data_IF_501235809885
#
_entry.id   IF_501235809885
#
_cell.length_a   1.000
_cell.length_b   1.000
_cell.length_c   1.000
_cell.angle_alpha   90.00
_cell.angle_beta   90.00
_cell.angle_gamma   90.00
#
_symmetry.space_group_name_H-M   'P 1'
#
loop_
_entity.id
_entity.type
_entity.pdbx_description
1 polymer ?
#
# COMPACT_ATOMS: atom_id res chain seq x y z
N UNK A 1 -15.56 -1.26 10.79
CA UNK A 1 -16.37 -1.20 9.96
C UNK A 1 -15.12 -0.31 8.95
N UNK A 2 -15.54 -1.30 7.70
CA UNK A 2 -14.09 -1.92 6.30
C UNK A 2 -14.99 -0.60 4.91
N UNK A 3 -14.30 0.32 4.59
CA UNK A 3 -15.02 1.13 3.22
C UNK A 3 -14.02 1.69 2.33
N UNK A 4 -14.47 1.25 0.98
CA UNK A 4 -13.82 1.35 0.26
C UNK A 4 -14.04 3.06 -0.32
N UNK A 5 -12.75 3.79 -0.77
CA UNK A 5 -12.72 5.05 -1.49
C UNK A 5 -11.95 5.22 -2.32
N UNK A 6 -12.56 6.65 -3.36
CA UNK A 6 -12.05 7.03 -4.14
C UNK A 6 -11.91 8.34 -4.36
N UNK A 7 -11.23 8.78 -4.86
CA UNK A 7 -10.29 10.58 -4.66
C UNK A 7 -10.91 11.04 -6.05
N UNK A 8 -10.98 12.16 -6.70
CA UNK A 8 -11.75 12.84 -7.90
C UNK A 8 -10.96 12.13 -9.09
N UNK A 9 -9.77 12.11 -8.67
CA UNK A 9 -8.79 11.63 -10.19
C UNK A 9 -8.76 10.06 -9.91
N UNK A 10 -9.72 9.09 -8.95
CA UNK A 10 -9.81 7.85 -9.40
C UNK A 10 -8.96 7.19 -8.41
N UNK A 11 -8.47 7.70 -7.29
CA UNK A 11 -7.58 7.43 -7.00
C UNK A 11 -8.26 6.46 -5.29
N UNK A 12 -8.02 4.85 -5.48
CA UNK A 12 -8.46 3.95 -4.80
C UNK A 12 -8.04 3.56 -3.48
N UNK A 13 -8.58 3.96 -2.39
CA UNK A 13 -8.31 3.37 -0.75
C UNK A 13 -8.81 2.98 -0.08
N UNK A 14 -9.11 1.71 0.88
CA UNK A 14 -9.25 1.38 1.83
C UNK A 14 -9.65 2.11 3.00
N UNK A 15 -10.48 2.69 4.17
CA UNK A 15 -10.95 3.23 4.81
C UNK A 15 -10.97 1.87 6.00
N UNK A 16 -10.57 1.62 7.52
CA UNK A 16 -11.04 1.22 8.31
C UNK A 16 -11.00 1.81 9.44
N UNK A 17 -12.58 1.39 10.29
CA UNK A 17 -12.58 1.92 11.30
C UNK A 17 -13.07 0.70 12.29
N UNK A 18 -12.19 0.93 13.27
CA UNK A 18 -13.15 -0.42 14.39
C UNK A 18 -13.30 -0.13 16.55
N UNK A 19 -13.47 -0.58 16.98
CA UNK A 19 -13.46 -0.33 17.83
C UNK A 19 -11.70 -0.23 18.65
N UNK A 20 -10.99 -0.69 18.40
CA UNK A 20 -9.27 -0.53 18.41
C UNK A 20 -8.80 0.34 17.96
N UNK A 21 -8.80 0.92 16.25
CA UNK A 21 -8.65 2.20 15.66
C UNK A 21 -8.75 2.73 14.47
N UNK A 22 -8.07 3.51 13.48
CA UNK A 22 -8.59 3.78 11.88
C UNK A 22 -7.63 3.73 11.42
N UNK A 23 -7.74 3.36 10.64
CA UNK A 23 -6.45 3.11 9.20
C UNK A 23 -6.89 3.26 7.49
N UNK A 24 -6.16 4.10 7.15
CA UNK A 24 -5.99 3.81 5.86
C UNK A 24 -5.18 3.21 4.89
N UNK A 25 -5.43 2.32 4.05
CA UNK A 25 -4.24 2.04 3.62
C UNK A 25 -4.82 2.15 1.86
N UNK A 26 -3.95 2.52 0.59
CA UNK A 26 -3.82 2.39 -0.37
C UNK A 26 -4.18 1.71 -1.07
N UNK A 27 -4.92 1.05 -2.25
CA UNK A 27 -4.55 -0.37 -2.97
C UNK A 27 -3.24 -0.26 -3.43
N UNK A 28 -2.82 0.97 -4.21
CA UNK A 28 -1.28 1.19 -5.05
C UNK A 28 -0.38 0.76 -3.35
N UNK A 29 0.20 0.16 -3.93
CA UNK A 29 1.47 -0.47 -2.74
C UNK A 29 1.12 -1.28 -1.77
N UNK A 30 -0.03 -1.33 -1.35
CA UNK A 30 -1.17 -1.91 -0.20
C UNK A 30 -0.76 -0.72 0.94
N UNK A 31 -0.51 0.08 0.40
CA UNK A 31 0.31 1.34 1.76
C UNK A 31 -0.41 1.89 2.50
N UNK A 32 0.04 1.09 3.81
CA UNK A 32 -0.63 1.94 4.87
C UNK A 32 -0.21 3.28 5.23
N UNK A 33 -1.48 4.25 4.76
CA UNK A 33 -0.47 5.99 5.15
C UNK A 33 -1.47 6.64 6.10
N UNK A 34 -2.17 5.81 6.65
CA UNK A 34 -2.27 6.19 8.25
C UNK A 34 -2.87 5.36 8.84
N UNK A 35 -2.35 5.52 10.29
CA UNK A 35 -3.08 4.67 11.65
C UNK A 35 -3.46 5.19 12.94
N UNK A 36 -4.20 5.27 13.74
CA UNK A 36 -4.66 5.70 14.49
C UNK A 36 -5.41 5.02 15.88
N UNK A 37 -4.93 4.61 16.63
CA UNK A 37 -4.92 3.83 17.74
C UNK A 37 -6.11 5.09 18.76
N UNK A 38 -6.99 4.37 18.85
CA UNK A 38 -8.69 5.00 19.76
C UNK A 38 -8.47 5.87 20.63
N UNK A 39 -8.38 7.22 21.10
CA UNK A 39 -7.41 8.12 22.14
C UNK A 39 -6.11 7.93 22.34
N UNK A 40 -5.51 7.79 20.48
CA UNK A 40 -4.00 8.23 20.41
C UNK A 40 -3.99 9.28 19.35
N UNK A 41 -3.19 9.87 19.26
CA UNK A 41 -2.80 10.73 18.18
C UNK A 41 -1.90 9.77 17.10
N UNK A 42 -2.49 10.21 15.85
CA UNK A 42 -1.60 9.34 14.37
C UNK A 42 -0.54 8.92 14.80
N UNK A 43 -0.39 7.61 14.36
CA UNK A 43 1.18 7.07 14.82
C UNK A 43 1.45 7.42 13.36
N UNK A 44 1.88 7.45 12.29
CA UNK A 44 2.21 7.44 11.15
C UNK A 44 2.29 8.72 10.75
N UNK A 45 3.94 9.14 10.30
CA UNK A 45 3.63 10.65 9.55
C UNK A 45 3.55 10.30 8.14
N UNK A 46 3.36 11.53 7.86
CA UNK A 46 2.53 11.61 6.23
C UNK A 46 3.33 13.26 5.62
N UNK A 47 3.61 13.17 4.30
CA UNK A 47 3.78 14.55 3.82
C UNK A 47 3.26 15.05 3.60
N UNK A 48 2.86 16.16 3.92
CA UNK A 48 1.61 17.40 3.72
C UNK A 48 2.25 17.54 1.74
N UNK A 49 3.07 16.84 1.18
CA UNK A 49 3.08 16.97 -0.38
C UNK A 49 2.83 15.66 -0.34
N UNK A 50 2.17 14.87 0.04
CA UNK A 50 1.78 13.07 -0.19
C UNK A 50 0.71 13.62 -1.44
N UNK A 51 1.02 13.45 -2.75
CA UNK A 51 0.56 13.17 -3.82
C UNK A 51 -0.05 11.61 -4.35
N UNK A 52 -1.03 11.68 -3.77
CA UNK A 52 -1.85 10.12 -4.73
C UNK A 52 -2.35 10.32 -5.93
N UNK A 53 -1.35 9.60 -6.29
CA UNK A 53 -1.05 9.81 -8.14
C UNK A 53 -0.78 8.13 -7.93
N UNK A 54 -1.30 7.42 -9.06
CA UNK A 54 -0.98 6.11 -9.43
C UNK A 54 0.18 6.07 -10.47
N UNK A 55 0.86 4.92 -10.18
CA UNK A 55 2.59 4.66 -10.33
C UNK A 55 3.47 5.77 -9.74
N UNK A 56 3.07 6.66 -8.84
CA UNK A 56 3.78 7.68 -7.86
C UNK A 56 3.91 7.24 -6.36
N UNK A 57 4.85 6.95 -5.76
CA UNK A 57 5.20 6.35 -4.34
C UNK A 57 4.67 7.72 -3.49
N UNK A 58 3.66 6.51 -2.82
CA UNK A 58 3.32 8.06 -1.23
C UNK A 58 4.73 7.96 -0.48
N UNK A 59 4.63 9.24 -0.11
CA UNK A 59 5.74 10.21 0.52
C UNK A 59 5.21 10.33 2.55
N UNK A 60 5.57 8.40 3.15
CA UNK A 60 5.26 8.60 4.48
C UNK A 60 4.58 7.51 4.35
N UNK A 61 4.09 6.84 5.76
CA UNK A 61 3.21 5.68 6.25
C UNK A 61 4.60 4.58 6.05
N UNK A 62 4.24 3.42 5.39
CA UNK A 62 4.60 2.21 5.19
C UNK A 62 4.74 1.76 4.34
N UNK A 63 5.82 2.08 3.63
CA UNK A 63 5.97 1.72 1.99
C UNK A 63 7.01 0.46 1.78
N UNK A 64 5.72 -0.38 1.02
CA UNK A 64 6.83 -1.79 0.85
C UNK A 64 7.53 -1.85 -0.57
N UNK A 65 9.06 -1.87 0.30
CA UNK A 65 10.05 -2.32 -1.04
C UNK A 65 10.51 -3.30 -1.43
N UNK A 66 9.61 -3.77 -2.61
CA UNK A 66 10.45 -4.98 -3.54
C UNK A 66 10.44 -4.93 -5.05
N UNK A 67 10.99 -5.72 -5.41
CA UNK A 67 12.05 -6.73 -5.20
C UNK A 67 13.25 -6.42 -4.81
N UNK A 68 13.78 -5.03 -4.41
CA UNK A 68 15.01 -4.60 -3.82
C UNK A 68 15.19 -3.58 -2.93
N UNK A 69 15.84 -2.85 -2.13
CA UNK A 69 16.26 -1.64 -1.34
C UNK A 69 17.04 -1.06 -1.80
N UNK A 70 16.49 0.32 -1.88
CA UNK A 70 17.76 1.75 -1.94
C UNK A 70 17.85 1.30 -3.73
N UNK A 71 18.38 1.97 -4.53
CA UNK A 71 19.00 2.07 -5.80
C UNK A 71 18.97 0.44 -5.96
N UNK A 72 18.75 0.15 -7.00
CA UNK A 72 18.74 -1.34 -7.94
C UNK A 72 20.29 -1.59 -8.47
N UNK A 73 21.17 -2.47 -8.35
CA UNK A 73 22.53 -3.11 -8.28
C UNK A 73 22.67 -2.97 -9.73
N UNK A 74 21.81 -3.40 -10.30
CA UNK A 74 22.63 -3.19 -11.73
C UNK A 74 21.75 -2.52 -12.81
N UNK A 75 20.80 -1.75 -12.21
CA UNK A 75 20.75 -0.77 -13.21
C UNK A 75 19.59 0.71 -12.93
N UNK A 76 20.94 1.49 -12.67
CA UNK A 76 20.43 2.86 -12.11
C UNK A 76 19.27 3.79 -12.29
N UNK A 77 18.55 3.45 -13.64
CA UNK A 77 17.29 3.73 -14.10
C UNK A 77 16.48 3.08 -13.53
N UNK A 78 16.50 2.33 -13.27
CA UNK A 78 15.13 1.47 -12.40
C UNK A 78 15.13 2.52 -11.20
N UNK A 79 13.55 2.35 -10.56
CA UNK A 79 13.14 3.46 -8.96
C UNK A 79 14.43 2.80 -8.05
N UNK A 80 14.41 3.73 -6.92
CA UNK A 80 14.46 3.01 -5.99
C UNK A 80 13.59 2.27 -5.20
N UNK A 81 13.88 1.35 -4.27
CA UNK A 81 13.01 0.39 -3.44
C UNK A 81 12.23 -0.27 -4.50
N UNK A 82 12.23 -0.62 -5.44
CA UNK A 82 11.14 -1.46 -6.12
C UNK A 82 10.25 -0.90 -6.64
N UNK A 83 9.42 -2.09 -7.60
CA UNK A 83 8.33 -1.23 -7.73
C UNK A 83 7.15 -1.69 -6.97
N UNK A 84 7.00 -2.60 -5.70
CA UNK A 84 5.54 -3.02 -5.27
C UNK A 84 4.61 -1.65 -4.73
N UNK A 85 5.34 -0.95 -4.06
CA UNK A 85 4.90 0.36 -3.68
C UNK A 85 3.79 1.56 -5.00
N UNK A 86 4.54 1.14 -6.12
CA UNK A 86 4.34 1.86 -7.02
C UNK A 86 3.16 1.36 -7.90
N UNK A 87 3.02 -0.51 -7.56
CA UNK A 87 1.58 -1.42 -8.22
C UNK A 87 0.16 -1.06 -7.64
N UNK A 88 -0.76 -1.18 -8.87
CA UNK A 88 -2.11 -1.27 -7.96
C UNK A 88 -1.82 -2.89 -7.61
N UNK A 89 -2.23 -3.21 -6.18
CA UNK A 89 -2.71 -4.44 -5.57
C UNK A 89 -4.16 -4.64 -5.86
N UNK A 90 -4.82 -6.13 -5.40
CA UNK A 90 -5.82 -6.45 -5.49
C UNK A 90 -6.34 -6.73 -4.11
N UNK A 91 -7.19 -6.19 -3.81
CA UNK A 91 -8.14 -6.78 -2.33
C UNK A 91 -8.41 -8.10 -2.62
N UNK A 92 -7.66 -9.41 -2.12
CA UNK A 92 -8.14 -10.85 -2.11
C UNK A 92 -9.29 -10.89 -0.96
N UNK A 93 -9.14 -10.39 0.52
CA UNK A 93 -9.77 -10.73 1.47
C UNK A 93 -10.17 -9.35 2.46
N UNK A 94 -11.38 -9.17 2.92
CA UNK A 94 -11.88 -8.14 4.02
C UNK A 94 -12.33 -8.80 5.47
N UNK A 95 -11.59 -8.70 6.78
CA UNK A 95 -12.49 -9.39 7.66
C UNK A 95 -12.37 -8.74 8.69
N UNK A 96 -13.99 -8.65 9.62
CA UNK A 96 -13.99 -8.33 11.25
C UNK A 96 -13.84 -9.50 11.89
N UNK A 97 -12.90 -9.34 12.92
CA UNK A 97 -12.68 -10.43 13.27
C UNK A 97 -13.46 -10.72 14.93
N UNK A 98 -13.53 -11.72 15.50
CA UNK A 98 -14.31 -12.07 16.66
C UNK A 98 -13.64 -10.92 18.10
N UNK A 99 -12.88 -10.97 18.04
CA UNK A 99 -11.78 -9.65 18.58
C UNK A 99 -12.26 -7.92 18.85
N UNK A 100 -12.61 -7.57 17.55
CA UNK A 100 -13.08 -6.51 16.72
C UNK A 100 -12.17 -5.89 15.92
N UNK A 101 -10.82 -6.61 15.95
CA UNK A 101 -9.81 -6.09 14.80
C UNK A 101 -10.14 -6.60 13.38
N UNK A 102 -9.11 -5.89 12.22
CA UNK A 102 -10.02 -6.38 11.08
C UNK A 102 -8.24 -6.51 10.43
N UNK A 103 -8.86 -7.96 9.98
CA UNK A 103 -7.60 -8.71 8.59
C UNK A 103 -8.09 -8.01 7.57
N UNK A 104 -7.18 -7.27 6.61
CA UNK A 104 -7.24 -7.39 5.21
C UNK A 104 -5.73 -8.08 4.70
N UNK A 105 -6.41 -8.72 3.38
CA UNK A 105 -5.29 -8.94 2.32
C UNK A 105 -5.35 -8.56 1.25
N UNK A 106 -4.08 -8.47 0.72
CA UNK A 106 -4.02 -7.53 -0.55
C UNK A 106 -3.28 -8.51 -1.21
N UNK A 107 -2.83 -8.55 -3.13
CA UNK A 107 -2.10 -9.47 -3.76
C UNK A 107 -1.52 -8.42 -4.73
N UNK A 108 -0.30 -8.85 -4.68
CA UNK A 108 0.54 -8.73 -5.92
C UNK A 108 1.29 -9.08 -6.74
N UNK A 109 0.25 -9.72 -8.32
CA UNK A 109 1.41 -10.58 -9.03
C UNK A 109 1.76 -9.86 -10.08
N UNK A 110 2.74 -10.47 -10.98
CA UNK A 110 3.30 -10.23 -11.61
C UNK A 110 2.56 -9.82 -13.17
N UNK A 111 2.52 -9.11 -13.75
CA UNK A 111 2.09 -7.99 -15.06
C UNK A 111 3.15 -7.56 -16.27
N UNK A 112 2.55 -7.21 -16.89
CA UNK A 112 3.17 -6.69 -17.98
C UNK A 112 4.66 -5.84 -17.35
N UNK A 113 4.34 -4.77 -17.01
CA UNK A 113 5.18 -3.55 -16.26
C UNK A 113 6.44 -4.06 -15.63
N UNK A 114 5.83 -4.97 -15.00
CA UNK A 114 6.88 -5.37 -13.42
C UNK A 114 7.34 -6.76 -14.05
N UNK A 115 7.32 -7.29 -15.26
CA UNK A 115 8.01 -8.19 -15.97
C UNK A 115 9.00 -7.67 -16.62
N UNK A 116 9.20 -6.70 -16.96
CA UNK A 116 9.81 -5.97 -18.54
C UNK A 116 11.21 -5.09 -17.06
N UNK A 117 10.92 -5.14 -16.13
CA UNK A 117 12.10 -4.64 -14.99
C UNK A 117 12.55 -5.76 -14.19
N UNK A 118 11.46 -6.65 -13.96
CA UNK A 118 12.19 -8.01 -13.26
C UNK A 118 11.31 -9.39 -13.84
N UNK A 119 12.46 -10.00 -14.72
CA UNK A 119 11.70 -11.01 -15.29
C UNK A 119 11.66 -12.03 -14.72
N UNK A 120 11.09 -12.52 -13.30
CA UNK A 120 10.76 -13.39 -12.23
C UNK A 120 8.88 -13.64 -11.83
N UNK A 121 9.17 -14.70 -11.44
CA UNK A 121 7.77 -15.44 -10.96
C UNK A 121 7.40 -14.98 -9.59
N UNK A 122 6.53 -14.16 -8.99
CA UNK A 122 6.42 -14.28 -7.81
C UNK A 122 4.92 -13.92 -7.21
N UNK A 123 4.66 -14.11 -6.28
CA UNK A 123 3.51 -13.72 -5.48
C UNK A 123 3.58 -12.83 -4.43
N UNK A 124 3.26 -11.74 -4.26
CA UNK A 124 3.13 -11.27 -2.47
C UNK A 124 1.46 -11.31 -2.15
N UNK A 125 1.95 -11.12 -0.61
CA UNK A 125 0.22 -11.33 -0.16
C UNK A 125 0.94 -10.69 1.28
N UNK A 126 -0.01 -9.67 1.78
CA UNK A 126 0.20 -8.45 2.37
C UNK A 126 -1.10 -7.94 3.48
#
# INVERSE_FOLDING_TARGET
MITHKELDNGYKYIEIENSHAEAKIALQGAHLFHYQAKGKKPLLWLSELAHFEEGKAIRGGVPICFPWFGPNQYNADLPQHGFARNQLWKLMSAQELADGSTHLQLILTPNKETRAVWDSSFVLMF
#
